data_IF_505308599777
#
_entry.id   IF_505308599777
#
_cell.length_a   1.000
_cell.length_b   1.000
_cell.length_c   1.000
_cell.angle_alpha   90.00
_cell.angle_beta   90.00
_cell.angle_gamma   90.00
#
_symmetry.space_group_name_H-M   'P 1'
#
loop_
_entity.id
_entity.type
_entity.pdbx_description
1 polymer ?
#
# COMPACT_ATOMS: atom_id res chain seq x y z
N UNK A 1 33.08 9.13 15.26
CA UNK A 1 31.85 9.45 16.09
C UNK A 1 31.28 10.21 15.67
N UNK A 2 30.28 9.96 14.77
CA UNK A 2 29.21 8.86 14.38
C UNK A 2 28.10 9.19 14.12
N UNK A 3 28.11 9.42 12.34
CA UNK A 3 27.14 10.33 12.45
C UNK A 3 25.97 9.84 11.82
N UNK A 4 25.38 8.50 12.41
CA UNK A 4 24.62 7.71 12.20
C UNK A 4 23.22 8.10 12.98
N UNK A 5 23.16 8.74 13.99
CA UNK A 5 22.39 9.41 14.76
C UNK A 5 20.71 9.43 13.84
N UNK A 6 20.82 10.31 12.93
CA UNK A 6 20.11 11.19 12.31
C UNK A 6 19.85 10.36 11.39
N UNK A 7 19.74 8.95 11.08
CA UNK A 7 19.40 8.03 9.86
C UNK A 7 18.20 6.78 10.75
N UNK A 8 18.19 7.38 12.06
CA UNK A 8 17.44 6.16 12.68
C UNK A 8 16.07 6.09 13.40
N UNK A 9 15.12 6.82 12.80
CA UNK A 9 13.98 6.92 13.43
C UNK A 9 12.69 5.97 12.60
N UNK A 10 12.25 5.11 13.34
CA UNK A 10 11.12 4.04 13.01
C UNK A 10 10.40 4.69 11.78
N UNK A 11 9.94 5.94 12.24
CA UNK A 11 8.74 6.57 11.68
C UNK A 11 9.61 7.35 10.50
N UNK A 12 10.50 7.88 10.36
CA UNK A 12 10.81 8.25 8.85
C UNK A 12 10.85 7.08 8.34
N UNK A 13 11.18 5.96 8.39
CA UNK A 13 11.78 5.14 7.79
C UNK A 13 10.20 4.52 7.28
N UNK A 14 9.57 4.31 7.68
CA UNK A 14 7.93 4.05 7.77
C UNK A 14 7.35 5.45 6.97
N UNK A 15 7.47 6.48 6.94
CA UNK A 15 7.19 7.52 5.69
C UNK A 15 7.98 7.09 4.47
N UNK A 16 9.04 6.91 4.27
CA UNK A 16 9.79 6.73 3.27
C UNK A 16 9.27 5.88 2.27
N UNK A 17 9.05 4.57 3.46
CA UNK A 17 8.48 3.15 2.61
C UNK A 17 7.13 3.11 2.17
N UNK A 18 6.53 3.78 2.99
CA UNK A 18 5.27 4.05 2.22
C UNK A 18 5.25 4.95 1.08
N UNK A 19 6.09 6.50 1.38
CA UNK A 19 6.35 7.02 -0.21
C UNK A 19 6.68 6.34 -1.64
N UNK A 20 7.69 5.41 -0.86
CA UNK A 20 8.22 4.23 -2.23
C UNK A 20 7.40 3.42 -2.78
N UNK A 21 6.62 2.80 -1.62
CA UNK A 21 5.40 2.06 -2.08
C UNK A 21 4.45 2.55 -3.05
N UNK A 22 4.03 4.05 -2.46
CA UNK A 22 3.44 4.61 -3.93
C UNK A 22 4.02 5.04 -5.32
N UNK A 23 5.13 5.35 -5.13
CA UNK A 23 5.56 5.60 -6.33
C UNK A 23 5.86 4.68 -7.40
N UNK A 24 6.31 3.06 -6.51
CA UNK A 24 6.36 1.92 -7.36
C UNK A 24 5.27 1.70 -7.59
N UNK A 25 4.31 1.72 -7.41
CA UNK A 25 2.53 1.63 -8.17
C UNK A 25 2.40 1.81 -9.14
N UNK A 26 2.82 3.75 -9.09
CA UNK A 26 2.60 4.76 -9.75
C UNK A 26 3.65 4.48 -11.32
N UNK A 27 4.77 4.06 -11.06
CA UNK A 27 5.60 3.49 -11.91
C UNK A 27 5.17 1.68 -12.78
N UNK A 28 4.06 1.38 -12.08
CA UNK A 28 3.88 -0.42 -12.25
C UNK A 28 4.91 -1.18 -12.17
N UNK A 29 6.10 -0.28 -10.96
CA UNK A 29 7.06 -0.99 -11.05
C UNK A 29 7.00 -2.49 -9.91
N UNK A 30 6.24 -3.45 -10.34
CA UNK A 30 5.76 -4.81 -9.14
C UNK A 30 6.96 -5.58 -8.58
N UNK A 31 8.24 -5.70 -9.18
CA UNK A 31 9.18 -6.20 -8.36
C UNK A 31 9.56 -4.98 -7.18
N UNK A 32 9.63 -3.75 -7.51
CA UNK A 32 9.71 -2.87 -6.40
C UNK A 32 8.41 -3.20 -5.04
N UNK A 33 6.90 -3.02 -5.38
CA UNK A 33 6.24 -3.56 -4.64
C UNK A 33 6.17 -4.60 -4.12
N UNK A 34 6.68 -5.61 -4.71
CA UNK A 34 6.71 -6.85 -4.29
C UNK A 34 8.20 -7.18 -3.27
N UNK A 35 8.67 -6.80 -2.88
CA UNK A 35 9.84 -6.26 -2.24
C UNK A 35 9.81 -5.49 -0.91
N UNK A 36 8.60 -4.66 -1.06
CA UNK A 36 7.46 -4.15 0.10
C UNK A 36 6.67 -5.00 0.63
N UNK A 37 6.22 -5.54 0.24
CA UNK A 37 4.82 -6.60 0.95
C UNK A 37 6.06 -7.70 1.28
N UNK A 38 4.97 -8.07 2.84
CA UNK A 38 5.82 -9.22 3.76
C UNK A 38 5.06 -10.12 3.22
N UNK A 39 5.92 -11.47 3.12
CA UNK A 39 5.33 -12.69 3.06
C UNK A 39 4.28 -13.38 3.94
N UNK A 40 3.86 -12.35 4.90
CA UNK A 40 2.84 -12.52 5.68
C UNK A 40 1.96 -11.97 5.38
N UNK A 41 1.72 -11.09 4.65
CA UNK A 41 0.72 -9.79 4.42
C UNK A 41 -0.69 -10.52 4.32
N UNK A 42 -1.96 -9.92 5.02
CA UNK A 42 -3.21 -9.96 4.99
C UNK A 42 -3.64 -8.89 5.11
N UNK A 43 -4.84 -8.41 4.12
CA UNK A 43 -5.27 -7.28 4.11
C UNK A 43 -6.90 -6.82 4.76
N UNK A 44 -7.41 -5.55 5.04
CA UNK A 44 -8.68 -5.33 5.56
C UNK A 44 -9.60 -6.19 4.50
N UNK A 45 -9.39 -7.04 3.06
CA UNK A 45 -10.38 -7.41 2.23
C UNK A 45 -9.85 -8.98 2.15
N UNK A 46 -9.02 -9.54 3.45
CA UNK A 46 -8.68 -10.97 2.77
C UNK A 46 -7.35 -11.44 2.15
N UNK A 47 -7.13 -10.70 0.95
CA UNK A 47 -6.24 -10.89 0.37
C UNK A 47 -4.67 -10.86 0.72
N UNK A 48 -3.71 -12.15 0.61
CA UNK A 48 -2.95 -12.53 0.58
C UNK A 48 -1.75 -11.34 0.21
N UNK A 49 -0.59 -11.32 -0.01
CA UNK A 49 0.19 -11.15 -0.81
C UNK A 49 -0.27 -11.23 -1.97
N UNK A 50 0.03 -12.71 -2.50
CA UNK A 50 -0.39 -12.70 -3.98
C UNK A 50 -1.29 -12.49 -4.36
N UNK A 51 -2.42 -12.25 -3.96
CA UNK A 51 -3.66 -12.20 -4.46
C UNK A 51 -3.82 -10.85 -4.56
N UNK A 52 -3.43 -9.75 -3.15
CA UNK A 52 -3.19 -8.35 -3.48
C UNK A 52 -2.16 -7.89 -4.53
N UNK A 53 -1.35 -8.54 -4.80
CA UNK A 53 -0.58 -8.30 -6.14
C UNK A 53 -1.01 -8.37 -7.64
N UNK A 54 -1.84 -9.35 -7.22
CA UNK A 54 -2.29 -9.96 -8.98
C UNK A 54 -3.56 -8.72 -8.71
N UNK A 55 -4.06 -7.89 -7.69
CA UNK A 55 -5.52 -7.61 -7.75
C UNK A 55 -4.75 -6.20 -8.38
N UNK A 56 -3.54 -5.50 -7.63
CA UNK A 56 -3.29 -4.68 -8.33
C UNK A 56 -2.71 -4.46 -9.18
N UNK A 57 -2.11 -4.94 -9.65
CA UNK A 57 -1.14 -5.41 -10.98
C UNK A 57 -2.89 -5.35 -12.06
N UNK A 58 -3.74 -5.76 -11.87
CA UNK A 58 -4.61 -5.96 -12.94
C UNK A 58 -5.93 -4.22 -12.46
N UNK A 59 -5.86 -3.88 -11.48
CA UNK A 59 -6.48 -2.50 -11.60
C UNK A 59 -5.27 -1.22 -11.91
N UNK A 60 -4.38 -1.29 -11.64
CA UNK A 60 -3.13 -0.12 -12.08
C UNK A 60 -2.90 -0.22 -13.24
N UNK A 61 -2.46 -1.35 -13.54
CA UNK A 61 -2.66 -1.82 -15.18
C UNK A 61 -3.39 -0.90 -16.26
N UNK A 62 -4.68 -1.02 -15.44
CA UNK A 62 -5.64 -0.13 -16.44
C UNK A 62 -5.67 1.42 -16.62
N UNK A 63 -4.95 1.85 -16.20
CA UNK A 63 -4.69 2.85 -16.05
C UNK A 63 -4.02 3.85 -17.20
N UNK A 64 -3.86 4.27 -18.16
CA UNK A 64 -2.90 4.91 -18.91
C UNK A 64 -2.23 6.26 -18.27
N UNK A 65 -2.14 6.77 -17.58
CA UNK A 65 -1.62 7.58 -16.65
C UNK A 65 -2.12 7.95 -14.93
N UNK A 66 -1.18 7.37 -14.21
CA UNK A 66 -1.78 7.10 -12.92
C UNK A 66 -0.65 8.13 -11.92
N UNK A 67 -1.26 8.92 -10.94
CA UNK A 67 -0.50 9.36 -10.29
C UNK A 67 -1.38 9.15 -8.47
N UNK A 68 -0.33 8.69 -7.77
CA UNK A 68 -1.29 8.73 -6.74
C UNK A 68 -0.60 9.81 -5.37
N UNK A 69 -1.29 10.65 -5.63
CA UNK A 69 -1.20 11.78 -4.41
C UNK A 69 -1.35 11.73 -2.91
N UNK A 70 -0.10 11.45 -2.32
CA UNK A 70 -0.47 11.31 -0.66
C UNK A 70 -1.24 12.48 -0.23
N UNK A 71 -2.18 12.41 1.15
CA UNK A 71 -2.73 13.55 1.71
C UNK A 71 -2.58 13.11 3.16
N UNK A 72 -2.10 14.24 3.89
CA UNK A 72 -2.33 13.99 5.29
C UNK A 72 -1.48 12.72 5.78
N UNK A 73 -0.46 12.52 5.55
CA UNK A 73 0.13 11.46 5.79
C UNK A 73 0.94 11.10 7.40
N UNK A 74 0.20 10.87 8.17
CA UNK A 74 0.50 10.32 9.92
C UNK A 74 1.09 9.10 9.53
N UNK A 75 2.20 9.16 10.63
CA UNK A 75 2.95 7.97 11.54
C UNK A 75 3.08 7.61 12.69
N UNK A 76 2.23 6.77 12.93
CA UNK A 76 2.17 6.03 14.45
C UNK A 76 3.08 4.67 14.74
N UNK A 77 3.66 5.26 15.51
CA UNK A 77 4.72 3.65 15.85
C UNK A 77 3.75 2.90 16.89
N UNK A 78 4.31 1.82 16.56
CA UNK A 78 2.91 0.79 17.76
C UNK A 78 3.95 0.87 19.11
N UNK A 79 2.75 0.51 20.33
CA UNK A 79 3.49 1.02 21.60
C UNK A 79 4.09 -0.03 22.28
N UNK A 80 3.69 -1.62 21.87
CA UNK A 80 4.09 -2.95 22.05
C UNK A 80 5.77 -2.67 21.87
N UNK A 81 5.80 -2.89 20.46
CA UNK A 81 7.08 -2.97 19.54
C UNK A 81 7.83 -1.31 18.66
N UNK A 82 7.82 -0.42 19.55
CA UNK A 82 8.09 0.54 18.57
C UNK A 82 9.20 1.06 17.38
N UNK A 83 10.20 -0.03 17.93
CA UNK A 83 11.34 -0.48 17.13
C UNK A 83 11.13 -0.71 15.98
N UNK A 84 10.04 -1.94 15.76
CA UNK A 84 9.99 -2.55 15.04
C UNK A 84 8.28 -3.03 14.13
N UNK A 85 7.40 -2.33 14.82
CA UNK A 85 6.04 -2.02 14.10
C UNK A 85 5.58 -0.85 14.02
N UNK A 86 4.74 -0.40 13.67
CA UNK A 86 4.46 0.81 12.94
C UNK A 86 3.16 1.36 12.29
N UNK A 87 2.13 1.82 11.79
CA UNK A 87 1.30 2.37 11.03
C UNK A 87 1.15 3.87 10.22
N UNK A 88 1.01 3.67 8.67
CA UNK A 88 1.28 4.98 8.02
C UNK A 88 -0.44 5.26 7.95
N UNK A 89 -0.84 6.06 8.65
CA UNK A 89 -2.34 6.41 7.88
C UNK A 89 -2.38 7.85 7.05
N UNK A 90 -3.14 7.90 6.19
CA UNK A 90 -3.36 8.70 5.13
C UNK A 90 -4.22 8.21 3.94
N UNK A 91 -4.24 9.45 3.19
CA UNK A 91 -5.54 9.53 2.24
C UNK A 91 -4.53 9.54 0.80
N UNK A 92 -4.83 8.88 -0.27
CA UNK A 92 -4.50 9.77 -1.77
C UNK A 92 -5.46 10.07 -2.61
N UNK A 93 -4.94 11.02 -3.31
CA UNK A 93 -6.01 11.27 -4.66
C UNK A 93 -5.51 10.63 -5.61
N UNK A 94 -6.06 10.00 -6.44
CA UNK A 94 -5.62 9.13 -7.64
C UNK A 94 -6.08 10.44 -8.65
N UNK A 95 -4.91 10.66 -9.21
CA UNK A 95 -5.08 11.51 -10.79
C UNK A 95 -4.63 10.61 -11.80
N UNK A 96 -5.22 10.36 -12.96
CA UNK A 96 -5.10 10.22 -14.71
C UNK A 96 -6.36 9.41 -14.66
N UNK A 97 -6.46 8.58 -15.68
CA UNK A 97 -7.46 7.98 -16.88
C UNK A 97 -7.41 6.84 -17.11
N UNK A 98 -7.81 5.87 -17.39
CA UNK A 98 -7.73 4.92 -18.06
C UNK A 98 -9.04 4.06 -18.60
N UNK A 99 -9.07 2.77 -18.32
CA UNK A 99 -10.73 1.92 -18.75
C UNK A 99 -11.60 2.32 -17.99
N UNK A 100 -12.60 1.49 -17.96
CA UNK A 100 -14.24 1.72 -16.89
C UNK A 100 -13.42 1.03 -15.66
N UNK A 101 -12.92 0.30 -15.24
CA UNK A 101 -12.30 -0.12 -14.08
C UNK A 101 -10.68 1.11 -12.81
N UNK A 102 -10.35 1.45 -13.88
CA UNK A 102 -9.36 2.55 -13.17
C UNK A 102 -9.92 3.90 -13.12
N UNK A 103 -11.40 4.12 -13.92
CA UNK A 103 -12.13 5.60 -13.26
C UNK A 103 -12.80 5.08 -12.57
N UNK A 104 -13.69 4.00 -12.41
CA UNK A 104 -14.25 3.77 -11.35
C UNK A 104 -13.50 3.32 -10.30
N UNK A 105 -12.38 3.10 -9.97
CA UNK A 105 -11.51 2.87 -8.66
C UNK A 105 -10.96 4.44 -8.42
N UNK A 106 -10.75 5.19 -9.44
CA UNK A 106 -10.28 6.68 -9.08
C UNK A 106 -11.24 8.00 -8.48
N UNK A 107 -12.95 7.02 -9.38
CA UNK A 107 -13.95 7.66 -8.25
C UNK A 107 -14.22 7.28 -7.08
N UNK A 108 -14.18 5.77 -6.64
CA UNK A 108 -14.42 5.44 -5.77
C UNK A 108 -13.48 6.01 -4.37
N UNK A 109 -11.70 5.46 -4.92
CA UNK A 109 -10.94 6.05 -3.81
C UNK A 109 -10.76 7.52 -3.61
N UNK A 110 -10.91 8.59 -4.38
CA UNK A 110 -10.94 9.88 -4.23
C UNK A 110 -12.40 10.24 -3.50
N UNK A 111 -13.78 9.60 -3.24
CA UNK A 111 -14.40 9.75 -2.47
C UNK A 111 -14.44 9.10 -1.08
N UNK A 112 -13.52 8.62 -0.32
CA UNK A 112 -13.28 7.68 0.90
C UNK A 112 -13.07 9.51 2.12
N UNK A 113 -13.82 8.99 2.79
CA UNK A 113 -13.77 10.09 4.14
C UNK A 113 -13.04 9.45 4.79
N UNK A 114 -13.16 8.20 5.19
CA UNK A 114 -11.79 7.57 5.57
C UNK A 114 -10.65 7.26 5.40
N UNK A 115 -9.24 7.50 5.88
CA UNK A 115 -8.32 6.85 5.48
C UNK A 115 -7.59 5.79 5.55
N UNK A 116 -6.38 5.42 4.27
CA UNK A 116 -5.89 4.17 4.46
C UNK A 116 -5.13 4.30 5.82
N UNK A 117 -5.29 3.02 6.00
CA UNK A 117 -4.18 2.22 7.22
C UNK A 117 -3.25 1.59 6.49
N UNK A 118 -2.09 1.40 6.43
CA UNK A 118 -1.04 0.58 6.12
C UNK A 118 0.25 0.21 7.39
N UNK A 119 -0.09 -1.15 7.51
CA UNK A 119 0.61 -1.61 8.97
C UNK A 119 2.37 -2.05 8.55
N UNK A 120 2.72 -1.48 8.86
CA UNK A 120 4.86 -1.73 8.28
C UNK A 120 5.22 -2.36 9.30
N UNK A 121 5.95 -3.80 9.20
CA UNK A 121 6.65 -4.23 10.09
C UNK A 121 8.71 -4.51 9.77
N UNK A 122 9.19 -3.79 10.67
CA UNK A 122 10.51 -4.49 10.26
C UNK A 122 11.09 -5.59 10.26
N UNK A 123 11.49 -5.97 9.04
CA UNK A 123 12.06 -7.52 8.81
C UNK A 123 13.36 -7.83 9.90
N UNK A 124 13.17 -8.85 10.53
CA UNK A 124 14.54 -9.26 11.41
C UNK A 124 15.64 -9.74 10.64
N UNK A 125 16.86 -9.14 11.15
CA UNK A 125 18.44 -9.26 10.39
C UNK A 125 18.67 -8.38 9.67
N UNK A 126 18.09 -7.68 8.87
CA UNK A 126 18.59 -6.54 8.20
C UNK A 126 17.98 -4.83 8.74
N UNK A 127 18.75 -4.39 8.80
CA UNK A 127 19.24 -3.13 9.14
C UNK A 127 18.07 -2.20 8.22
N UNK A 128 17.17 -1.74 8.28
CA UNK A 128 16.00 -0.23 7.75
C UNK A 128 15.03 -1.42 6.74
N UNK A 129 15.02 -2.46 6.82
CA UNK A 129 14.58 -3.16 5.92
C UNK A 129 12.45 -3.17 6.80
N UNK A 130 11.60 -2.66 6.20
CA UNK A 130 10.08 -2.15 6.64
C UNK A 130 9.21 -3.07 5.24
N UNK A 131 8.84 -3.66 5.77
CA UNK A 131 7.92 -4.77 5.07
C UNK A 131 6.42 -4.06 5.58
N UNK A 132 5.47 -4.20 4.17
CA UNK A 132 4.04 -3.93 4.20
C UNK A 132 3.51 -5.45 4.65
N UNK A 133 2.43 -5.26 6.25
CA UNK A 133 2.03 -6.32 6.62
C UNK A 133 0.51 -6.33 6.25
N UNK A 134 -0.23 -5.23 6.13
CA UNK A 134 -1.21 -5.03 6.14
C UNK A 134 -1.97 -3.79 5.63
N UNK A 135 -2.53 -3.60 4.51
CA UNK A 135 -3.42 -2.56 4.20
C UNK A 135 -5.12 -2.20 4.48
N UNK A 136 -6.13 -1.66 5.25
CA UNK A 136 -7.33 -1.32 4.98
C UNK A 136 -7.62 -0.07 5.17
N UNK A 137 -8.78 -0.04 4.49
CA UNK A 137 -10.09 1.34 4.45
C UNK A 137 -11.09 0.36 5.00
N UNK A 138 -11.39 1.42 6.07
CA UNK A 138 -13.56 0.62 6.23
C UNK A 138 -14.46 0.81 5.88
N UNK A 139 -14.29 2.00 4.82
CA UNK A 139 -15.20 2.36 3.67
C UNK A 139 -15.03 1.79 2.56
N UNK A 140 -13.55 1.73 1.72
CA UNK A 140 -13.98 1.02 0.39
C UNK A 140 -13.91 -0.58 0.35
N UNK A 141 -15.05 -0.82 -0.73
CA UNK A 141 -15.43 -2.11 -1.53
C UNK A 141 -14.62 -2.16 -2.51
N UNK A 142 -13.75 -3.25 -2.48
CA UNK A 142 -12.84 -3.75 -3.65
C UNK A 142 -13.60 -4.13 -4.73
N UNK A 143 -13.47 -3.67 -6.02
CA UNK A 143 -13.93 -3.99 -7.10
C UNK A 143 -14.08 -5.12 -7.67
N UNK A 144 -15.70 -5.74 -8.00
CA UNK A 144 -15.27 -6.99 -8.72
C UNK A 144 -14.72 -7.16 -9.69
N UNK A 145 -13.49 -8.44 -9.81
CA UNK A 145 -12.69 -8.30 -11.44
C UNK A 145 -13.16 -9.29 -12.07
N UNK A 146 -13.17 -9.12 -13.31
CA UNK A 146 -13.89 -10.08 -14.57
C UNK A 146 -13.48 -11.04 -13.92
N UNK A 147 -12.09 -11.12 -13.98
CA UNK A 147 -10.73 -12.86 -13.82
C UNK A 147 -11.69 -13.52 -12.36
N UNK A 148 -12.34 -12.88 -11.23
CA UNK A 148 -13.42 -13.44 -10.50
C UNK A 148 -14.26 -14.05 -10.68
N UNK A 149 -14.96 -12.83 -11.29
CA UNK A 149 -16.09 -13.99 -12.11
C UNK A 149 -16.26 -14.75 -12.84
N UNK A 150 -15.13 -15.24 -13.71
CA UNK A 150 -15.06 -16.89 -14.68
C UNK A 150 -14.65 -17.73 -13.64
N UNK A 151 -14.48 -17.32 -12.16
CA UNK A 151 -13.66 -18.43 -11.32
C UNK A 151 -14.93 -19.23 -10.70
N UNK A 152 -15.79 -18.34 -10.52
CA UNK A 152 -17.17 -18.69 -9.88
C UNK A 152 -18.33 -19.42 -10.37
N UNK A 153 -17.95 -19.92 -11.74
CA UNK A 153 -18.89 -20.18 -13.10
C UNK A 153 -18.74 -21.70 -13.26
N UNK A 154 -18.05 -22.19 -12.92
CA UNK A 154 -17.06 -23.47 -13.01
C UNK A 154 -17.75 -24.74 -11.75
#
# INVERSE_FOLDING_TARGET
MGAFWHYGRPERQIRVHTERLLRAVEQRNWDQVEMLVSEAYSDGWGLNKQRALAYSREIFGQFFRLRLQPQALQVQLDLGDPSRQGRATLWFVIEGSGGPLANLTRDQVNALEQPFQLNWQRRGGEPFRWELTRVENPELQLPLLASQEQAGQR
#
